data_IF_818602865118
#
_entry.id   IF_818602865118
#
_cell.length_a   1.000
_cell.length_b   1.000
_cell.length_c   1.000
_cell.angle_alpha   90.00
_cell.angle_beta   90.00
_cell.angle_gamma   90.00
#
_symmetry.space_group_name_H-M   'P 1'
#
loop_
_entity.id
_entity.type
_entity.pdbx_description
1 polymer ?
#
# COMPACT_ATOMS: atom_id res chain seq x y z
N UNK A 1 11.95 -16.53 13.75
CA UNK A 1 13.01 -16.50 12.44
C UNK A 1 13.63 -17.60 12.46
N UNK A 2 13.97 -17.99 11.05
CA UNK A 2 15.69 -18.73 11.05
C UNK A 2 16.84 -18.12 11.08
N UNK A 3 17.57 -18.88 11.35
CA UNK A 3 18.93 -18.26 11.70
C UNK A 3 19.43 -16.99 9.99
N UNK A 4 19.89 -16.11 10.54
CA UNK A 4 20.13 -14.97 9.06
C UNK A 4 21.60 -15.67 8.97
N UNK A 5 21.30 -16.43 7.79
CA UNK A 5 22.84 -16.92 7.21
C UNK A 5 22.85 -16.33 5.56
N UNK A 6 21.91 -15.47 5.17
CA UNK A 6 21.94 -15.01 3.62
C UNK A 6 21.46 -15.90 2.77
N UNK A 7 20.77 -17.18 2.86
CA UNK A 7 20.38 -17.78 2.31
C UNK A 7 18.74 -17.79 1.93
N UNK A 8 18.27 -16.87 2.88
CA UNK A 8 16.72 -16.56 2.38
C UNK A 8 16.79 -14.74 2.48
N UNK A 9 16.24 -14.71 1.21
CA UNK A 9 16.13 -13.25 0.94
C UNK A 9 14.33 -12.77 0.53
N UNK A 10 14.21 -11.32 0.84
CA UNK A 10 12.85 -11.24 0.74
C UNK A 10 12.77 -9.86 0.02
N UNK A 11 11.66 -9.82 -0.79
CA UNK A 11 11.16 -8.97 -1.37
C UNK A 11 10.13 -7.76 -0.52
N UNK A 12 11.08 -6.61 -0.61
CA UNK A 12 10.65 -5.85 0.61
C UNK A 12 8.93 -4.84 -0.44
N UNK A 13 7.82 -4.86 -0.37
CA UNK A 13 7.20 -3.60 -0.79
C UNK A 13 6.60 -2.59 0.32
N UNK A 14 6.19 -1.80 -0.23
CA UNK A 14 6.11 -0.39 0.76
C UNK A 14 4.92 -0.82 1.94
N UNK A 15 4.23 -1.53 1.47
CA UNK A 15 3.30 -2.68 1.98
C UNK A 15 3.59 -3.31 3.62
N UNK A 16 4.36 -4.33 3.41
CA UNK A 16 5.47 -5.15 4.42
C UNK A 16 6.44 -3.70 5.27
N UNK A 17 7.39 -3.33 4.57
CA UNK A 17 8.27 -2.72 5.01
C UNK A 17 7.89 -1.06 5.56
N UNK A 18 6.81 -0.59 5.72
CA UNK A 18 6.79 0.51 6.11
C UNK A 18 5.09 1.26 6.87
N UNK A 19 3.92 0.49 5.54
CA UNK A 19 2.97 1.31 6.27
C UNK A 19 2.15 0.06 6.68
N UNK A 20 2.65 -1.53 7.04
CA UNK A 20 2.05 -2.25 7.83
C UNK A 20 1.85 -1.73 9.24
N UNK A 21 2.98 -1.61 9.71
CA UNK A 21 3.32 -1.66 10.87
C UNK A 21 2.20 -0.06 11.64
N UNK A 22 1.88 0.47 10.70
CA UNK A 22 0.60 1.63 11.10
C UNK A 22 -0.67 1.03 11.18
N UNK A 23 -0.98 0.39 10.16
CA UNK A 23 -2.59 -0.53 9.69
C UNK A 23 -2.60 -1.56 10.39
N UNK A 24 -1.27 -2.52 11.21
CA UNK A 24 -1.81 -3.63 12.00
C UNK A 24 -1.04 -3.47 13.52
N UNK A 25 -1.56 -2.75 14.34
CA UNK A 25 -1.33 -3.07 15.48
C UNK A 25 -0.43 -4.38 15.98
N UNK A 26 -0.78 -5.17 15.55
CA UNK A 26 -0.45 -6.60 15.66
C UNK A 26 0.54 -7.45 14.98
N UNK A 27 1.23 -6.85 13.95
CA UNK A 27 2.75 -6.96 13.20
C UNK A 27 3.32 -7.49 14.14
N UNK A 28 3.81 -8.76 13.16
CA UNK A 28 4.48 -10.21 14.46
C UNK A 28 6.07 -9.58 14.07
N UNK A 29 6.41 -8.63 13.26
CA UNK A 29 7.91 -8.13 13.29
C UNK A 29 7.66 -6.89 13.04
N UNK A 30 9.28 -6.20 13.27
CA UNK A 30 9.55 -4.49 12.79
C UNK A 30 10.10 -4.72 12.26
N UNK A 31 10.13 -3.66 10.90
CA UNK A 31 10.78 -4.22 9.99
C UNK A 31 11.60 -3.05 9.95
N UNK A 32 12.09 -2.26 11.09
CA UNK A 32 13.39 -1.97 11.23
C UNK A 32 14.43 -2.29 12.11
N UNK A 33 13.72 -3.28 12.52
CA UNK A 33 14.55 -3.95 13.82
C UNK A 33 15.01 -6.07 13.03
N UNK A 34 14.23 -6.13 12.19
CA UNK A 34 14.07 -7.28 12.35
C UNK A 34 14.80 -7.65 10.50
N UNK A 35 14.59 -6.85 9.69
CA UNK A 35 14.98 -6.60 8.69
C UNK A 35 16.51 -5.97 8.22
N UNK A 36 17.31 -6.39 7.54
CA UNK A 36 18.14 -5.90 7.20
C UNK A 36 18.27 -5.44 5.48
N UNK A 37 18.15 -4.01 4.90
CA UNK A 37 18.15 -3.69 4.08
C UNK A 37 19.21 -3.86 3.29
N UNK A 38 19.31 -4.47 1.63
CA UNK A 38 20.23 -4.88 0.97
C UNK A 38 20.14 -3.49 -0.05
N UNK A 39 19.01 -3.91 -1.00
CA UNK A 39 19.23 -2.63 -2.35
C UNK A 39 17.60 -2.40 -2.81
N UNK A 40 17.37 -0.87 -3.30
CA UNK A 40 16.47 -1.04 -4.01
C UNK A 40 16.32 -1.10 -5.36
N UNK A 41 15.55 -1.99 -5.86
CA UNK A 41 15.60 -3.03 -6.90
C UNK A 41 14.72 -2.15 -8.14
N UNK A 42 13.07 -1.73 -7.69
CA UNK A 42 12.51 -0.69 -8.63
C UNK A 42 11.99 0.78 -7.60
N UNK A 43 11.64 1.44 -8.36
CA UNK A 43 10.51 2.51 -7.77
C UNK A 43 9.80 2.48 -8.96
N UNK A 44 8.21 2.51 -8.47
CA UNK A 44 6.50 2.50 -8.90
C UNK A 44 5.95 3.70 -8.66
N UNK A 45 5.54 4.70 -9.39
CA UNK A 45 4.42 5.52 -9.34
C UNK A 45 3.18 4.78 -8.92
N UNK A 46 2.19 5.28 -8.00
CA UNK A 46 1.38 4.92 -7.93
C UNK A 46 -0.12 5.59 -9.22
N UNK A 47 -0.91 4.89 -9.66
CA UNK A 47 -1.99 5.86 -10.37
C UNK A 47 -3.46 5.71 -9.96
N UNK A 48 -4.40 6.26 -9.78
CA UNK A 48 -5.63 6.28 -9.75
C UNK A 48 -6.41 6.21 -10.58
N UNK A 49 -6.83 4.81 -10.81
CA UNK A 49 -8.11 4.20 -11.61
C UNK A 49 -9.30 4.20 -11.54
N UNK A 50 -10.19 4.27 -12.30
CA UNK A 50 -11.66 4.17 -12.54
C UNK A 50 -12.09 3.26 -13.35
N UNK A 51 -12.94 2.59 -12.79
CA UNK A 51 -13.75 1.70 -14.02
C UNK A 51 -14.19 2.34 -14.95
N UNK A 52 -13.87 1.84 -16.36
CA UNK A 52 -14.47 2.85 -17.61
C UNK A 52 -15.61 3.10 -17.67
N UNK A 53 -16.42 2.34 -17.12
CA UNK A 53 -18.17 2.65 -17.32
C UNK A 53 -18.38 3.89 -16.22
N UNK A 54 -17.75 4.75 -15.41
CA UNK A 54 -17.96 5.62 -14.43
C UNK A 54 -17.67 6.87 -15.24
N UNK A 55 -18.45 7.64 -14.62
CA UNK A 55 -18.53 9.29 -15.38
C UNK A 55 -17.01 10.16 -15.22
N UNK A 56 -16.31 9.46 -13.89
CA UNK A 56 -15.31 10.47 -13.63
C UNK A 56 -14.01 10.46 -14.88
N UNK A 57 -13.77 11.87 -15.35
CA UNK A 57 -12.91 12.12 -16.83
C UNK A 57 -11.82 12.17 -16.10
N UNK A 58 -11.75 12.78 -15.20
CA UNK A 58 -10.19 13.74 -14.27
C UNK A 58 -10.48 13.25 -12.46
N UNK A 59 -9.15 13.53 -11.52
CA UNK A 59 -9.32 13.13 -10.23
C UNK A 59 -10.24 14.69 -9.98
N UNK A 60 -10.73 15.81 -10.19
CA UNK A 60 -11.21 16.61 -9.79
C UNK A 60 -13.07 16.26 -9.88
N UNK A 61 -13.69 15.47 -11.19
CA UNK A 61 -14.61 14.98 -11.50
C UNK A 61 -14.92 13.89 -9.95
N UNK A 62 -13.50 13.08 -9.79
CA UNK A 62 -14.26 11.84 -8.56
C UNK A 62 -13.53 12.55 -7.38
N UNK A 63 -13.15 13.64 -6.65
CA UNK A 63 -13.45 14.10 -5.76
C UNK A 63 -14.51 14.82 -5.76
N UNK A 64 -15.31 15.53 -6.60
CA UNK A 64 -16.25 16.41 -6.51
C UNK A 64 -17.38 15.11 -6.10
N UNK A 65 -17.58 14.52 -6.83
CA UNK A 65 -18.49 12.73 -6.32
C UNK A 65 -17.96 12.30 -4.89
N UNK A 66 -16.83 12.05 -4.80
CA UNK A 66 -17.13 11.97 -3.39
C UNK A 66 -17.14 12.50 -2.12
N UNK A 67 -17.40 14.07 -2.31
CA UNK A 67 -17.76 14.81 -1.27
C UNK A 67 -19.51 15.25 -1.50
N UNK A 68 -19.97 14.89 -2.46
CA UNK A 68 -21.59 14.69 -3.02
C UNK A 68 -21.84 13.86 -2.41
N UNK A 69 -21.20 12.88 -2.50
CA UNK A 69 -21.97 11.45 -2.03
C UNK A 69 -21.20 10.39 -0.98
N UNK A 70 -20.11 10.58 0.13
CA UNK A 70 -19.68 10.19 0.99
C UNK A 70 -19.65 8.36 0.90
N UNK A 71 -19.02 7.62 1.35
CA UNK A 71 -18.93 6.16 1.18
C UNK A 71 -19.91 5.04 -0.02
N UNK A 72 -19.85 6.16 -1.07
CA UNK A 72 -20.32 5.65 -2.39
C UNK A 72 -18.79 5.37 -3.32
N UNK A 73 -18.28 5.67 -3.52
CA UNK A 73 -17.16 5.74 -4.65
C UNK A 73 -15.66 4.67 -3.99
N UNK A 74 -15.83 4.03 -2.68
CA UNK A 74 -15.27 3.07 -2.33
C UNK A 74 -15.78 1.94 -1.82
N UNK A 75 -16.20 1.07 -2.64
CA UNK A 75 -16.79 -0.40 -2.35
C UNK A 75 -16.20 -1.10 -0.93
N UNK A 76 -16.77 -0.40 0.14
CA UNK A 76 -16.31 -1.71 1.54
C UNK A 76 -15.76 0.08 2.49
N UNK A 77 -16.21 -0.11 4.06
CA UNK A 77 -15.67 0.86 4.80
C UNK A 77 -14.63 -0.13 5.41
N UNK A 78 -13.34 0.36 5.04
CA UNK A 78 -12.39 0.43 5.80
C UNK A 78 -12.52 -0.42 7.68
#
# INVERSE_FOLDING_TARGET
MPTPDGYTLRLGAAGPVSVGKALYPQLRYDPAKDLTPLAIITRAPFVVVVHPDQPYKNVADLIAAAKAKPNTILPMPL
#
